data_IF_318346246448
#
_entry.id   IF_318346246448
#
_cell.length_a   1.000
_cell.length_b   1.000
_cell.length_c   1.000
_cell.angle_alpha   90.00
_cell.angle_beta   90.00
_cell.angle_gamma   90.00
#
_symmetry.space_group_name_H-M   'P 1'
#
loop_
_entity.id
_entity.type
_entity.pdbx_description
1 polymer ?
#
# COMPACT_ATOMS: atom_id res chain seq x y z
N UNK A 1 -9.35 -5.67 -19.42
CA UNK A 1 -9.35 -6.80 -18.53
C UNK A 1 -9.75 -5.88 -17.64
N UNK A 2 -11.29 -6.21 -16.49
CA UNK A 2 -12.06 -5.76 -15.16
C UNK A 2 -11.16 -6.77 -14.08
N UNK A 3 -10.69 -6.28 -13.30
CA UNK A 3 -10.24 -7.26 -12.06
C UNK A 3 -11.28 -6.52 -10.96
N UNK A 4 -12.33 -7.84 -10.24
CA UNK A 4 -13.24 -7.42 -9.77
C UNK A 4 -12.13 -7.31 -8.22
N UNK A 5 -12.36 -6.51 -7.45
CA UNK A 5 -11.23 -6.42 -6.03
C UNK A 5 -12.81 -6.78 -4.94
N UNK A 6 -12.40 -8.22 -4.35
CA UNK A 6 -13.29 -8.43 -3.45
C UNK A 6 -12.62 -8.23 -2.16
N UNK A 7 -13.01 -7.13 -1.69
CA UNK A 7 -11.83 -6.54 -0.20
C UNK A 7 -13.24 -7.10 0.49
N UNK A 8 -12.39 -7.71 1.76
CA UNK A 8 -12.79 -8.60 2.64
C UNK A 8 -12.87 -7.57 3.54
N UNK A 9 -14.30 -7.48 4.00
CA UNK A 9 -15.12 -6.29 4.98
C UNK A 9 -14.07 -5.71 6.08
N UNK A 10 -14.26 -4.46 5.15
CA UNK A 10 -13.93 -2.61 6.14
C UNK A 10 -13.25 -3.37 7.36
N UNK A 11 -11.86 -4.21 7.73
CA UNK A 11 -11.67 -3.75 9.09
C UNK A 11 -10.90 -2.09 8.76
N UNK A 12 -11.85 -1.30 9.87
CA UNK A 12 -11.52 -0.13 9.95
C UNK A 12 -10.12 0.27 10.26
N UNK A 13 -9.56 0.71 9.33
CA UNK A 13 -7.81 0.66 10.19
C UNK A 13 -7.84 2.77 10.53
N UNK A 14 -7.57 2.86 11.09
CA UNK A 14 -6.67 4.31 12.15
C UNK A 14 -5.89 4.27 11.62
N UNK A 15 -4.95 5.18 10.78
CA UNK A 15 -3.63 5.42 10.65
C UNK A 15 -3.32 6.60 10.96
N UNK A 16 -2.96 7.17 12.07
CA UNK A 16 -1.93 8.17 12.99
C UNK A 16 -0.99 8.96 12.39
N UNK A 17 -0.59 8.49 11.39
CA UNK A 17 0.72 9.25 10.52
C UNK A 17 0.45 10.04 9.37
N UNK A 18 0.12 10.97 9.56
CA UNK A 18 -0.64 12.27 8.18
C UNK A 18 1.01 12.83 7.30
N UNK A 19 2.03 11.64 7.37
CA UNK A 19 2.94 12.00 5.79
C UNK A 19 2.55 11.31 5.28
N UNK A 20 3.31 12.40 4.26
CA UNK A 20 2.97 11.06 2.76
C UNK A 20 4.00 9.44 2.96
N UNK A 21 3.13 8.77 2.66
CA UNK A 21 3.60 7.01 2.91
C UNK A 21 2.95 5.91 2.52
N UNK A 22 2.77 5.13 2.07
CA UNK A 22 2.51 3.83 1.13
C UNK A 22 2.51 2.71 2.74
N UNK A 23 1.37 2.35 2.53
CA UNK A 23 1.34 0.58 3.37
C UNK A 23 1.84 -0.33 2.29
N UNK A 24 3.09 -1.29 2.84
CA UNK A 24 3.16 -2.60 2.23
C UNK A 24 2.16 -3.65 3.28
N UNK A 25 1.19 -3.85 2.32
CA UNK A 25 0.98 -5.39 3.19
C UNK A 25 0.81 -6.69 2.72
N UNK A 26 1.37 -7.50 3.35
CA UNK A 26 1.82 -8.99 3.55
C UNK A 26 0.51 -9.40 3.15
N UNK A 27 0.36 -10.16 2.15
CA UNK A 27 -1.02 -11.54 1.69
C UNK A 27 -0.94 -12.27 2.23
N UNK A 28 -0.09 -12.58 2.72
CA UNK A 28 0.59 -14.24 3.44
C UNK A 28 0.22 -14.06 5.41
N UNK A 29 0.88 -13.07 5.82
CA UNK A 29 0.64 -12.96 6.99
C UNK A 29 0.17 -11.81 7.88
N UNK A 30 -0.67 -10.79 6.51
CA UNK A 30 -1.26 -9.83 7.16
C UNK A 30 -0.37 -8.53 7.66
N UNK A 31 0.95 -8.38 7.98
CA UNK A 31 1.78 -7.42 8.39
C UNK A 31 1.26 -6.07 7.58
N UNK A 32 1.49 -4.96 7.49
CA UNK A 32 1.59 -3.77 7.51
C UNK A 32 2.69 -3.09 7.88
N UNK A 33 3.84 -2.50 6.70
CA UNK A 33 4.78 -1.57 7.33
C UNK A 33 4.66 -0.51 6.08
N UNK A 34 5.00 1.00 6.96
CA UNK A 34 4.65 1.84 5.57
C UNK A 34 6.32 1.84 5.44
N UNK A 35 5.85 2.44 3.88
CA UNK A 35 7.04 3.17 3.11
C UNK A 35 7.32 4.91 2.82
N UNK A 36 7.89 5.68 3.19
CA UNK A 36 7.92 6.50 2.96
C UNK A 36 9.10 6.79 1.44
N UNK A 37 8.84 7.41 0.38
CA UNK A 37 9.41 8.10 -0.75
C UNK A 37 8.80 9.20 -1.20
N UNK A 38 9.77 10.20 -1.45
CA UNK A 38 9.45 11.40 -1.89
C UNK A 38 8.54 11.30 -3.44
N UNK A 39 9.02 10.44 -4.12
CA UNK A 39 8.47 9.99 -5.02
C UNK A 39 6.92 10.28 -5.13
N UNK A 40 6.21 9.60 -3.96
CA UNK A 40 5.04 9.36 -3.93
C UNK A 40 3.81 10.61 -4.16
N UNK A 41 4.63 11.40 -3.21
CA UNK A 41 4.14 13.39 -3.26
C UNK A 41 4.26 13.77 -4.81
N UNK A 42 5.53 13.01 -5.45
CA UNK A 42 5.41 14.05 -7.12
C UNK A 42 4.22 13.33 -7.68
N UNK A 43 3.99 11.79 -7.32
CA UNK A 43 2.26 11.48 -8.28
C UNK A 43 1.86 11.86 -8.22
N UNK A 44 1.00 12.10 -7.04
CA UNK A 44 -0.36 12.59 -6.34
C UNK A 44 -0.26 14.00 -6.88
N UNK A 45 0.65 14.92 -6.27
CA UNK A 45 0.60 16.62 -7.34
C UNK A 45 0.85 16.33 -8.96
N UNK A 46 1.22 15.37 -9.53
CA UNK A 46 1.44 15.46 -11.20
C UNK A 46 -0.14 15.19 -11.49
N UNK A 47 -0.44 14.45 -10.42
CA UNK A 47 -2.32 13.89 -10.99
C UNK A 47 -3.50 14.79 -10.75
N UNK A 48 -2.93 15.61 -9.86
CA UNK A 48 -3.88 16.85 -9.28
C UNK A 48 -3.73 17.71 -10.38
N UNK A 49 -2.94 18.33 -10.92
CA UNK A 49 -2.29 18.96 -11.95
C UNK A 49 -2.76 18.82 -13.27
N UNK A 50 -2.34 17.28 -13.91
CA UNK A 50 -3.05 16.95 -14.92
C UNK A 50 -4.60 17.01 -14.83
N UNK A 51 -5.24 16.77 -13.90
CA UNK A 51 -6.57 16.48 -13.78
C UNK A 51 -7.15 18.09 -13.72
N UNK A 52 -6.71 19.01 -13.20
CA UNK A 52 -7.28 20.02 -12.38
C UNK A 52 -8.05 20.05 -11.21
N UNK A 53 -7.10 19.12 -10.31
CA UNK A 53 -8.42 18.31 -9.37
C UNK A 53 -7.45 18.49 -7.84
N UNK A 54 -8.34 19.32 -7.14
CA UNK A 54 -7.63 19.52 -5.84
C UNK A 54 -7.74 18.47 -4.79
N UNK A 55 -6.76 17.68 -4.45
CA UNK A 55 -6.51 16.32 -4.16
C UNK A 55 -6.87 17.08 -1.89
N UNK A 56 -7.85 15.92 -1.62
CA UNK A 56 -7.81 16.41 -0.10
C UNK A 56 -6.93 15.49 0.71
N UNK A 57 -7.23 13.93 0.81
CA UNK A 57 -7.06 12.96 1.70
C UNK A 57 -6.81 12.07 0.20
N UNK A 58 -5.63 11.46 0.70
CA UNK A 58 -4.89 9.91 -0.47
C UNK A 58 -4.37 9.10 0.41
N UNK A 59 -4.48 7.70 0.26
CA UNK A 59 -3.69 6.27 0.66
C UNK A 59 -2.99 5.53 -0.43
N UNK A 60 -2.20 5.12 -0.08
CA UNK A 60 -0.98 4.53 -1.48
C UNK A 60 -1.07 2.87 -0.22
N UNK A 61 -1.58 1.67 -0.91
CA UNK A 61 -2.02 0.34 -0.33
C UNK A 61 -0.66 -0.34 -1.48
N UNK A 62 0.31 -0.95 -1.07
CA UNK A 62 0.78 -1.78 -2.25
C UNK A 62 0.81 -3.49 -1.19
N UNK A 63 -0.04 -4.47 -2.02
CA UNK A 63 -0.34 -5.54 -2.02
C UNK A 63 0.81 -6.52 -2.87
N UNK A 64 1.65 -7.48 -1.38
CA UNK A 64 2.52 -8.11 -1.83
C UNK A 64 2.66 -9.18 -0.59
N UNK A 65 4.12 -9.84 -0.63
CA UNK A 65 5.16 -10.99 -0.02
C UNK A 65 6.04 -10.26 0.64
N UNK A 66 5.79 -10.05 2.37
CA UNK A 66 6.46 -9.65 2.79
C UNK A 66 8.29 -10.56 2.79
N UNK A 67 9.53 -9.69 3.36
CA UNK A 67 10.57 -10.52 3.36
C UNK A 67 10.46 -11.54 4.73
N UNK A 68 9.94 -11.72 5.62
CA UNK A 68 9.86 -12.69 6.58
C UNK A 68 8.87 -13.74 5.83
N UNK A 69 8.08 -13.95 5.13
CA UNK A 69 7.11 -15.05 4.18
C UNK A 69 7.73 -15.35 3.22
N UNK A 70 8.75 -14.46 2.58
CA UNK A 70 9.61 -15.22 1.38
C UNK A 70 10.85 -15.77 1.89
N UNK A 71 11.47 -15.86 3.32
CA UNK A 71 12.14 -16.26 3.49
C UNK A 71 11.47 -18.02 4.33
N UNK A 72 10.69 -17.63 5.01
CA UNK A 72 10.18 -18.93 5.41
C UNK A 72 9.50 -19.95 4.44
N UNK A 73 9.22 -19.53 3.26
CA UNK A 73 8.77 -20.34 1.74
C UNK A 73 10.44 -21.33 1.73
N UNK A 74 11.19 -20.59 1.99
CA UNK A 74 13.07 -20.85 1.25
C UNK A 74 13.52 -21.83 2.12
N UNK A 75 12.72 -22.38 3.69
CA UNK A 75 13.26 -23.08 4.55
C UNK A 75 12.59 -24.78 4.32
N UNK A 76 11.06 -24.90 4.03
CA UNK A 76 10.42 -26.07 3.96
C UNK A 76 10.64 -26.61 2.60
N UNK A 77 11.90 -26.07 1.86
CA UNK A 77 12.33 -26.95 0.10
C UNK A 77 13.58 -27.31 0.28
N UNK A 78 13.98 -27.75 1.37
CA UNK A 78 15.33 -28.86 1.82
C UNK A 78 14.89 -29.89 3.08
#
# INVERSE_FOLDING_TARGET
MIQELNLEKDQARFDPNMEPHAHLVCLQCKSISDCTDPMISEIVDRMSNKADFSAGEWNFDVYGICSNCRLKKSLCDK
#
